data_IF_391764899066
#
_entry.id   IF_391764899066
#
_cell.length_a   1.000
_cell.length_b   1.000
_cell.length_c   1.000
_cell.angle_alpha   90.00
_cell.angle_beta   90.00
_cell.angle_gamma   90.00
#
_symmetry.space_group_name_H-M   'P 1'
#
loop_
_entity.id
_entity.type
_entity.pdbx_description
1 polymer ?
#
# COMPACT_ATOMS: atom_id res chain seq x y z
N UNK A 1 26.89 -18.20 -33.44
CA UNK A 1 26.78 -17.46 -32.99
C UNK A 1 25.79 -16.31 -32.73
N UNK A 2 24.94 -16.74 -34.35
CA UNK A 2 23.64 -15.74 -34.54
C UNK A 2 22.86 -16.38 -33.21
N UNK A 3 22.18 -17.68 -33.10
CA UNK A 3 21.63 -17.77 -32.15
C UNK A 3 21.61 -17.75 -30.55
N UNK A 4 23.09 -17.74 -30.17
CA UNK A 4 23.62 -17.10 -29.27
C UNK A 4 23.09 -15.63 -29.11
N UNK A 5 23.20 -14.89 -30.31
CA UNK A 5 23.07 -13.49 -30.43
C UNK A 5 21.56 -13.04 -29.27
N UNK A 6 20.60 -13.40 -30.73
CA UNK A 6 19.37 -14.32 -29.96
C UNK A 6 18.66 -14.29 -28.65
N UNK A 7 19.48 -15.72 -28.03
CA UNK A 7 19.22 -15.62 -27.04
C UNK A 7 19.74 -14.61 -26.47
N UNK A 8 20.53 -13.62 -26.01
CA UNK A 8 21.11 -12.91 -25.20
C UNK A 8 20.50 -11.74 -25.19
N UNK A 9 19.68 -11.38 -26.36
CA UNK A 9 18.66 -10.17 -26.93
C UNK A 9 17.35 -10.51 -26.12
N UNK A 10 17.18 -11.81 -26.49
CA UNK A 10 15.37 -11.80 -25.31
C UNK A 10 15.65 -12.19 -23.91
N UNK A 11 16.75 -12.24 -23.66
CA UNK A 11 17.01 -12.55 -22.12
C UNK A 11 17.05 -10.89 -21.40
N UNK A 12 17.75 -10.06 -22.13
CA UNK A 12 17.93 -9.07 -21.79
C UNK A 12 16.17 -7.89 -21.80
N UNK A 13 15.73 -8.30 -23.00
CA UNK A 13 14.28 -7.82 -23.34
C UNK A 13 13.77 -8.13 -22.07
N UNK A 14 13.30 -9.43 -21.59
CA UNK A 14 12.65 -9.92 -20.51
C UNK A 14 13.31 -9.35 -19.10
N UNK A 15 14.73 -9.18 -19.05
CA UNK A 15 14.80 -8.68 -17.78
C UNK A 15 13.85 -7.15 -17.69
N UNK A 16 14.80 -6.03 -18.41
CA UNK A 16 14.12 -5.35 -18.85
C UNK A 16 12.22 -5.07 -18.33
N UNK A 17 11.79 -5.76 -19.19
CA UNK A 17 10.53 -6.29 -18.87
C UNK A 17 9.93 -6.31 -17.39
N UNK A 18 10.33 -7.26 -16.93
CA UNK A 18 10.48 -7.68 -15.43
C UNK A 18 10.80 -6.68 -14.21
N UNK A 19 11.58 -5.64 -15.04
CA UNK A 19 12.10 -4.65 -13.91
C UNK A 19 10.77 -3.20 -13.98
N UNK A 20 10.27 -2.89 -15.41
CA UNK A 20 9.19 -2.00 -15.79
C UNK A 20 8.04 -2.62 -15.10
N UNK A 21 7.64 -3.79 -14.88
CA UNK A 21 6.19 -3.76 -14.24
C UNK A 21 6.45 -4.28 -12.84
N UNK A 22 7.47 -4.65 -12.16
CA UNK A 22 8.20 -4.48 -10.68
C UNK A 22 7.95 -2.76 -10.50
N UNK A 23 8.41 -1.89 -10.91
CA UNK A 23 8.52 -0.50 -10.88
C UNK A 23 7.11 -0.22 -10.98
N UNK A 24 6.26 -0.73 -11.97
CA UNK A 24 4.24 -0.36 -11.89
C UNK A 24 3.91 -0.50 -11.09
N UNK A 25 4.24 -1.98 -10.55
CA UNK A 25 3.40 -2.38 -9.20
C UNK A 25 3.77 -2.03 -8.43
N UNK A 26 5.09 -1.22 -7.65
CA UNK A 26 5.57 -1.03 -6.61
C UNK A 26 5.38 0.52 -6.78
N UNK A 27 4.68 1.64 -7.65
CA UNK A 27 4.46 2.60 -7.66
C UNK A 27 2.99 2.75 -7.80
N UNK A 28 1.66 2.10 -8.28
CA UNK A 28 0.54 1.78 -7.77
C UNK A 28 0.31 1.27 -6.18
N UNK A 29 1.23 0.66 -5.56
CA UNK A 29 1.34 0.07 -4.27
C UNK A 29 1.53 1.47 -3.20
N UNK A 30 2.36 2.23 -3.49
CA UNK A 30 3.00 3.36 -3.04
C UNK A 30 1.72 4.03 -2.76
N UNK A 31 1.25 4.48 -4.12
CA UNK A 31 -0.03 5.29 -4.54
C UNK A 31 -1.40 4.93 -3.19
N UNK A 32 -1.39 3.99 -4.06
CA UNK A 32 -2.37 3.34 -2.67
C UNK A 32 -2.28 3.82 -0.81
N UNK A 33 -0.72 3.22 -1.14
CA UNK A 33 -0.68 3.58 0.71
C UNK A 33 -0.34 5.51 1.65
N UNK A 34 0.07 5.98 0.44
CA UNK A 34 0.10 7.42 0.37
C UNK A 34 -0.90 7.81 0.61
N UNK A 35 -1.88 7.26 -0.54
CA UNK A 35 -3.72 8.42 -0.82
C UNK A 35 -4.41 7.69 0.90
N UNK A 36 -4.30 6.62 0.79
CA UNK A 36 -4.99 6.00 1.90
C UNK A 36 -4.54 6.87 3.38
N UNK A 37 -3.44 6.92 3.39
CA UNK A 37 -2.78 7.72 4.70
C UNK A 37 -3.93 8.82 4.96
N UNK A 38 -3.44 9.69 4.20
CA UNK A 38 -3.92 11.14 3.79
C UNK A 38 -5.54 11.21 4.16
N UNK A 39 -5.97 9.97 3.00
CA UNK A 39 -7.05 9.93 2.80
C UNK A 39 -8.36 9.66 4.06
N UNK A 40 -7.40 8.63 4.82
CA UNK A 40 -8.02 8.20 6.44
C UNK A 40 -8.47 9.24 7.50
N UNK A 41 -7.15 9.95 7.51
CA UNK A 41 -6.98 11.50 8.48
C UNK A 41 -8.04 12.26 8.27
N UNK A 42 -8.57 12.88 7.11
CA UNK A 42 -10.04 13.07 6.67
C UNK A 42 -11.15 12.59 7.07
N UNK A 43 -11.17 11.16 6.56
CA UNK A 43 -12.40 10.89 6.98
C UNK A 43 -12.74 10.79 8.65
N UNK A 44 -14.28 10.96 9.29
CA UNK A 44 -15.10 10.98 10.28
C UNK A 44 -14.63 9.37 11.55
N UNK A 45 -14.52 9.86 12.33
CA UNK A 45 -14.50 8.19 13.16
C UNK A 45 -15.14 7.63 12.75
N UNK A 46 -16.38 7.37 12.81
CA UNK A 46 -17.50 6.47 12.48
C UNK A 46 -17.05 5.94 11.02
N UNK A 47 -16.40 6.54 9.80
CA UNK A 47 -15.62 6.06 8.85
C UNK A 47 -14.44 5.25 8.54
N UNK A 48 -13.93 6.05 9.43
CA UNK A 48 -12.23 5.28 10.25
C UNK A 48 -12.94 3.87 10.60
N UNK A 49 -13.63 3.45 11.56
CA UNK A 49 -13.58 2.46 12.37
C UNK A 49 -14.51 0.99 11.21
N UNK A 50 -15.01 1.96 10.33
CA UNK A 50 -15.53 1.30 9.35
C UNK A 50 -14.27 0.40 8.25
N UNK A 51 -13.59 1.21 8.00
CA UNK A 51 -11.95 0.93 7.05
C UNK A 51 -11.53 0.18 7.86
N UNK A 52 -11.28 0.38 9.14
CA UNK A 52 -9.98 -0.61 10.03
C UNK A 52 -10.43 -2.02 9.96
N UNK A 53 -12.01 -2.22 10.40
CA UNK A 53 -12.85 -3.14 10.60
C UNK A 53 -13.20 -4.02 9.06
N UNK A 54 -13.23 -3.06 8.02
CA UNK A 54 -13.45 -3.90 6.98
C UNK A 54 -11.76 -4.27 6.42
N UNK A 55 -11.10 -3.91 6.70
CA UNK A 55 -9.56 -4.11 6.54
C UNK A 55 -8.76 -5.33 6.95
N UNK A 56 -9.57 -4.99 8.49
CA UNK A 56 -9.03 -6.45 9.44
C UNK A 56 -9.61 -7.98 8.90
N UNK A 57 -11.40 -7.67 8.24
CA UNK A 57 -12.01 -8.58 7.71
C UNK A 57 -11.08 -9.08 6.47
N UNK A 58 -10.81 -7.78 5.88
CA UNK A 58 -9.54 -8.64 4.29
C UNK A 58 -8.52 -9.72 4.81
N UNK A 59 -7.70 -9.16 5.50
CA UNK A 59 -6.97 -9.87 6.41
C UNK A 59 -6.99 -10.79 6.69
N UNK A 60 -8.02 -10.87 7.74
CA UNK A 60 -8.00 -12.56 7.67
C UNK A 60 -8.97 -13.39 6.70
N UNK A 61 -9.50 -12.86 5.61
CA UNK A 61 -9.68 -13.92 4.90
C UNK A 61 -8.57 -14.17 3.48
N UNK A 62 -7.88 -13.05 4.05
CA UNK A 62 -6.26 -13.03 3.20
C UNK A 62 -5.60 -14.61 3.43
N UNK A 63 -5.13 -16.14 3.37
CA UNK A 63 -3.98 -16.47 3.85
C UNK A 63 -2.64 -15.81 3.73
N UNK A 64 -2.21 -14.27 3.23
CA UNK A 64 -1.26 -13.58 3.91
C UNK A 64 -0.49 -13.54 4.94
N UNK A 65 -1.52 -13.56 5.96
CA UNK A 65 -1.17 -13.12 7.15
C UNK A 65 -1.68 -13.90 8.24
N UNK A 66 -0.67 -15.16 9.03
CA UNK A 66 -1.37 -15.24 10.13
C UNK A 66 -1.28 -14.67 10.93
N UNK A 67 -1.00 -13.23 11.25
CA UNK A 67 -1.25 -12.42 12.32
C UNK A 67 -2.72 -11.64 12.55
N UNK A 68 -2.49 -11.56 13.56
CA UNK A 68 -4.03 -10.75 14.24
C UNK A 68 -4.03 -9.63 14.64
N UNK A 69 -3.58 -8.95 13.31
CA UNK A 69 -3.66 -7.21 12.98
C UNK A 69 -2.28 -6.93 11.66
N UNK A 70 -2.14 -5.58 11.79
CA UNK A 70 -0.90 -4.66 11.00
C UNK A 70 0.41 -4.67 11.59
N UNK A 71 1.04 -5.35 10.98
CA UNK A 71 2.86 -5.29 11.37
C UNK A 71 3.18 -4.04 10.97
N UNK A 72 3.05 -3.09 10.50
CA UNK A 72 3.47 -1.62 10.66
C UNK A 72 1.80 -0.69 9.70
N UNK A 73 2.73 0.55 9.51
CA UNK A 73 2.06 1.23 8.78
C UNK A 73 1.87 1.27 7.51
N UNK A 74 2.80 0.74 6.53
CA UNK A 74 2.71 0.33 5.38
C UNK A 74 2.00 -0.77 5.19
N UNK A 75 1.75 -1.49 5.81
CA UNK A 75 0.83 -2.89 5.83
C UNK A 75 -0.43 -1.91 6.27
N UNK A 76 -0.57 -1.43 7.28
CA UNK A 76 -1.85 -1.03 7.76
C UNK A 76 -3.11 -0.06 6.72
N UNK A 77 -1.90 1.23 5.75
CA UNK A 77 -2.33 1.98 4.95
C UNK A 77 -2.78 1.37 3.40
N UNK A 78 -1.87 0.11 3.14
CA UNK A 78 -1.51 -0.77 2.02
C UNK A 78 -3.13 -1.30 2.36
N UNK A 79 -3.50 -2.18 3.13
CA UNK A 79 -5.24 -2.95 3.20
C UNK A 79 -6.12 -1.82 3.37
N UNK A 80 -5.89 -0.66 4.03
CA UNK A 80 -7.03 0.56 4.17
C UNK A 80 -7.66 1.25 2.46
N UNK A 81 -6.23 1.04 1.73
CA UNK A 81 -6.58 1.35 0.51
C UNK A 81 -7.67 0.84 -0.13
N UNK A 82 -7.69 -0.67 -0.36
CA UNK A 82 -8.45 -1.98 -0.50
C UNK A 82 -10.09 -1.95 0.23
N UNK A 83 -9.95 -1.56 1.94
CA UNK A 83 -10.79 -1.62 2.29
C UNK A 83 -11.84 -0.24 1.95
N UNK A 84 -11.15 0.78 1.61
CA UNK A 84 -11.45 2.08 1.42
C UNK A 84 -12.23 1.79 -0.11
N UNK A 85 -11.52 1.24 -1.14
CA UNK A 85 -11.98 0.82 -2.51
C UNK A 85 -13.49 -0.36 -2.06
N UNK A 86 -13.09 -0.69 -1.09
CA UNK A 86 -14.58 -1.75 -1.58
C UNK A 86 -15.79 -1.11 -0.71
N UNK A 87 -15.35 0.15 0.59
CA UNK A 87 -16.14 0.69 1.15
C UNK A 87 -16.85 2.07 -0.01
N UNK A 88 -16.57 2.14 -1.32
CA UNK A 88 -16.73 2.97 -2.38
C UNK A 88 -16.30 4.21 -1.45
N UNK A 89 -15.70 4.80 -1.15
CA UNK A 89 -15.00 5.74 -0.21
C UNK A 89 -13.54 6.12 -0.83
N UNK A 90 -13.49 7.47 -2.36
CA UNK A 90 -12.92 8.01 -2.73
C UNK A 90 -11.64 8.17 -2.21
N UNK A 91 -10.39 8.65 -3.17
CA UNK A 91 -9.62 9.15 -2.44
C UNK A 91 -9.12 10.64 -2.39
N UNK A 92 -8.68 11.17 -1.29
CA UNK A 92 -9.13 12.78 -1.05
C UNK A 92 -7.65 13.48 -1.52
N UNK A 93 -6.96 12.84 -2.44
CA UNK A 93 -5.96 13.28 -3.30
C UNK A 93 -6.23 14.15 -4.37
N UNK A 94 -6.25 15.03 -5.10
CA UNK A 94 -6.34 15.71 -6.38
C UNK A 94 -6.52 15.47 -7.36
N UNK A 95 -7.02 15.32 -7.84
CA UNK A 95 -6.63 14.80 -8.77
C UNK A 95 -6.88 13.05 -9.75
N UNK A 96 -6.77 12.50 -8.35
CA UNK A 96 -6.62 10.99 -8.45
C UNK A 96 -7.54 10.35 -7.64
N UNK A 97 -8.57 10.24 -7.53
CA UNK A 97 -9.91 10.09 -7.13
C UNK A 97 -9.97 8.51 -7.00
N UNK A 98 -9.01 7.55 -7.65
CA UNK A 98 -9.48 5.75 -7.97
C UNK A 98 -8.36 5.14 -6.99
N UNK A 99 -8.18 4.46 -6.88
CA UNK A 99 -7.91 3.11 -5.51
C UNK A 99 -7.05 2.29 -7.48
N UNK A 100 -5.48 2.16 -7.17
CA UNK A 100 -5.11 1.17 -7.91
C UNK A 100 -5.15 -0.41 -7.61
N UNK A 101 -5.57 -1.37 -8.31
CA UNK A 101 -5.70 -2.76 -8.48
C UNK A 101 -4.35 -3.50 -7.69
N UNK A 102 -5.19 -3.84 -6.31
CA UNK A 102 -3.67 -4.18 -5.73
C UNK A 102 -3.58 -5.89 -4.94
N UNK A 103 -3.61 -7.00 -5.06
CA UNK A 103 -4.37 -8.47 -4.79
C UNK A 103 -3.75 -8.41 -3.37
N UNK A 104 -2.26 -7.80 -3.32
CA UNK A 104 -2.13 -7.74 -1.67
C UNK A 104 -0.96 -6.84 -1.54
N UNK A 105 -0.84 -5.54 -0.60
CA UNK A 105 -0.70 -4.69 -0.14
C UNK A 105 1.11 -5.54 0.28
N UNK A 106 1.20 -6.31 1.37
CA UNK A 106 2.02 -6.81 1.90
C UNK A 106 3.20 -7.42 1.16
N UNK A 107 2.78 -7.92 -0.08
CA UNK A 107 3.91 -8.51 -1.44
C UNK A 107 4.06 -7.19 -2.34
N UNK A 108 3.51 -6.18 -2.31
CA UNK A 108 4.05 -4.97 -3.54
C UNK A 108 4.81 -4.05 -2.96
N UNK A 109 4.67 -4.12 -2.20
CA UNK A 109 5.57 -2.63 -1.39
C UNK A 109 6.06 -3.15 0.09
N UNK A 110 7.22 -2.99 0.35
CA UNK A 110 7.71 -2.84 1.64
C UNK A 110 8.36 -1.68 2.32
N UNK A 111 8.28 -2.01 3.54
CA UNK A 111 9.09 -0.69 4.55
C UNK A 111 10.18 0.60 4.03
N UNK A 112 10.24 1.13 3.83
CA UNK A 112 11.31 2.30 3.32
C UNK A 112 11.04 1.86 2.20
N UNK A 113 10.67 1.39 1.02
CA UNK A 113 10.52 1.55 -0.52
C UNK A 113 10.86 3.20 -0.82
N UNK A 114 11.86 3.44 -1.83
CA UNK A 114 12.33 4.86 -2.29
C UNK A 114 10.64 5.46 -3.44
N UNK A 115 10.12 4.40 -3.88
CA UNK A 115 8.62 4.77 -4.04
C UNK A 115 7.69 5.02 -3.10
N UNK A 116 7.51 4.82 -1.93
CA UNK A 116 6.84 5.64 -0.64
C UNK A 116 7.47 7.13 -1.08
N UNK A 117 8.30 8.00 -0.32
CA UNK A 117 9.25 8.48 -0.82
C UNK A 117 8.90 9.67 -2.39
N UNK A 118 8.94 9.24 -3.36
CA UNK A 118 8.57 9.52 -4.56
C UNK A 118 7.14 10.02 -4.09
N UNK A 119 6.22 9.14 -3.89
CA UNK A 119 4.88 9.91 -3.75
C UNK A 119 4.22 10.65 -2.85
N UNK A 120 5.01 10.45 -2.02
CA UNK A 120 5.04 11.68 -0.97
C UNK A 120 5.58 13.14 -1.42
N UNK A 121 6.60 13.05 -2.03
CA UNK A 121 7.32 14.39 -2.86
C UNK A 121 6.43 14.84 -3.84
N UNK A 122 5.50 14.12 -4.77
CA UNK A 122 4.79 14.50 -5.14
C UNK A 122 3.64 15.17 -5.45
N UNK A 123 3.02 14.54 -4.03
CA UNK A 123 2.16 14.98 -3.37
C UNK A 123 2.47 16.22 -3.06
N UNK A 124 3.13 17.33 -3.09
CA UNK A 124 4.00 18.50 -2.07
C UNK A 124 3.29 19.37 -2.92
N UNK A 125 3.00 19.23 -4.39
CA UNK A 125 2.87 20.12 -5.25
C UNK A 125 1.09 20.58 -4.99
N UNK A 126 0.31 20.18 -4.01
CA UNK A 126 -0.97 20.09 -3.62
C UNK A 126 -1.28 20.05 -2.48
N UNK A 127 0.17 21.08 -1.70
CA UNK A 127 0.79 21.19 -0.39
C UNK A 127 0.26 20.25 0.70
N UNK A 128 0.36 18.53 0.27
CA UNK A 128 -0.10 17.92 0.66
C UNK A 128 1.13 17.29 1.58
N UNK A 129 0.78 16.98 2.78
CA UNK A 129 2.54 16.38 3.56
C UNK A 129 1.78 15.15 4.31
N UNK A 130 2.68 13.92 3.69
CA UNK A 130 2.12 12.68 4.46
C UNK A 130 3.62 12.06 4.58
N UNK A 131 3.81 11.71 6.04
CA UNK A 131 4.69 10.99 6.39
C UNK A 131 4.29 9.57 6.50
N UNK A 132 4.92 8.35 6.29
CA UNK A 132 5.08 7.09 6.42
C UNK A 132 6.11 6.68 7.30
N UNK A 133 5.60 6.25 8.48
CA UNK A 133 6.89 5.24 9.65
C UNK A 133 7.05 3.94 8.87
N UNK A 134 8.44 4.12 8.69
CA UNK A 134 9.02 2.73 8.46
C UNK A 134 9.06 1.76 9.51
N UNK A 135 8.99 2.20 10.68
CA UNK A 135 9.37 1.57 12.11
C UNK A 135 8.21 0.33 12.08
N UNK A 136 8.91 -0.63 12.54
CA UNK A 136 8.04 -1.95 13.12
C UNK A 136 7.57 -1.38 14.53
N UNK A 137 6.22 -1.27 14.78
CA UNK A 137 5.29 -0.79 15.67
C UNK A 137 4.05 -0.76 15.56
N UNK A 138 3.44 -1.34 16.64
CA UNK A 138 2.79 -0.73 17.51
C UNK A 138 2.62 -2.63 18.66
N UNK A 139 3.00 -2.55 19.79
CA UNK A 139 2.34 -3.70 20.82
C UNK A 139 0.95 -3.87 20.92
N UNK A 140 0.61 -5.29 20.60
CA UNK A 140 -0.96 -5.42 20.36
C UNK A 140 -1.43 -5.32 21.87
N UNK A 141 -2.29 -3.99 22.13
CA UNK A 141 -2.79 -4.42 23.56
C UNK A 141 -4.10 -4.89 23.38
N UNK A 142 -3.64 -6.31 23.78
CA UNK A 142 -5.27 -7.01 24.13
C UNK A 142 -4.89 -7.23 25.70
N UNK A 143 -5.80 -7.48 26.56
CA UNK A 143 -6.28 -7.13 27.77
C UNK A 143 -6.20 -6.02 28.48
N UNK A 144 -7.05 -5.55 29.17
CA UNK A 144 -8.37 -5.78 29.76
C UNK A 144 -7.80 -5.44 31.30
N UNK A 145 -8.23 -3.95 31.57
CA UNK A 145 -8.20 -3.85 33.17
C UNK A 145 -9.40 -4.67 33.74
N UNK A 146 -9.05 -4.68 34.80
CA UNK A 146 -9.65 -5.27 36.30
C UNK A 146 -9.37 -5.10 37.43
N UNK A 147 -9.54 -3.83 38.08
CA UNK A 147 -9.16 -3.28 39.35
C UNK A 147 -9.23 -4.60 40.76
#
# INVERSE_FOLDING_TARGET
MEILLYSVGALVITIIAVKLFSMKRRHKAASNLVFAKYTFNKLNIAQQNSVHDKAVEMVLASTATRMTGFANEVERYGWYALAMNALEIHSAVPDNPCWYKIKNPYRAIIPGDSMIYNITGALQQYDIEVKISAEKGYPSKTAGGKK
#
